data_IF_099971123479
#
_entry.id   IF_099971123479
#
_cell.length_a   1.000
_cell.length_b   1.000
_cell.length_c   1.000
_cell.angle_alpha   90.00
_cell.angle_beta   90.00
_cell.angle_gamma   90.00
#
_symmetry.space_group_name_H-M   'P 1'
#
loop_
_entity.id
_entity.type
_entity.pdbx_description
1 polymer ?
#
# COMPACT_ATOMS: atom_id res chain seq x y z
N UNK A 1 -38.13 9.27 8.28
CA UNK A 1 -37.19 8.81 8.72
C UNK A 1 -36.53 9.92 8.90
N UNK A 2 -36.09 10.75 10.04
CA UNK A 2 -34.94 11.67 9.90
C UNK A 2 -33.41 11.36 9.29
N UNK A 3 -33.27 12.32 9.03
CA UNK A 3 -31.27 12.44 8.45
C UNK A 3 -30.74 11.83 9.82
N UNK A 4 -30.93 12.37 10.41
CA UNK A 4 -30.57 11.97 11.72
C UNK A 4 -30.25 10.97 12.43
N UNK A 5 -31.65 9.99 12.24
CA UNK A 5 -32.00 9.05 12.53
C UNK A 5 -31.25 7.95 11.68
N UNK A 6 -31.17 8.18 10.46
CA UNK A 6 -30.03 7.29 9.30
C UNK A 6 -29.13 7.51 9.58
N UNK A 7 -28.37 8.79 10.02
CA UNK A 7 -26.95 9.13 10.85
C UNK A 7 -26.87 8.13 11.77
N UNK A 8 -27.69 8.27 12.75
CA UNK A 8 -27.47 7.49 14.44
C UNK A 8 -27.08 5.66 13.64
N UNK A 9 -28.54 4.94 12.97
CA UNK A 9 -28.62 3.79 12.47
C UNK A 9 -26.93 3.55 11.40
N UNK A 10 -26.45 4.16 10.68
CA UNK A 10 -25.45 4.01 9.78
C UNK A 10 -24.29 3.92 11.43
N UNK A 11 -23.87 5.08 12.17
CA UNK A 11 -22.77 5.19 13.15
C UNK A 11 -22.60 3.69 13.46
N UNK A 12 -24.48 3.47 14.02
CA UNK A 12 -24.53 2.34 15.05
C UNK A 12 -24.37 1.03 14.68
N UNK A 13 -24.11 1.03 13.33
CA UNK A 13 -24.31 0.03 11.85
C UNK A 13 -22.46 -0.10 12.15
N UNK A 14 -21.70 0.76 11.59
CA UNK A 14 -20.71 0.71 11.50
C UNK A 14 -19.76 0.59 13.03
N UNK A 15 -19.80 1.07 13.86
CA UNK A 15 -19.88 0.55 15.75
C UNK A 15 -19.91 -0.76 15.76
N UNK A 16 -20.73 -1.67 15.48
CA UNK A 16 -21.13 -2.99 15.79
C UNK A 16 -19.84 -3.79 14.82
N UNK A 17 -19.92 -3.19 13.38
CA UNK A 17 -18.88 -3.86 12.58
C UNK A 17 -17.90 -3.85 13.13
N UNK A 18 -17.11 -2.02 13.01
CA UNK A 18 -15.69 -2.26 13.96
C UNK A 18 -16.00 -3.42 15.00
N UNK A 19 -16.42 -3.60 16.08
CA UNK A 19 -16.04 -4.73 17.40
C UNK A 19 -15.77 -5.56 16.63
N UNK A 20 -17.13 -6.46 15.58
CA UNK A 20 -16.40 -7.50 15.35
C UNK A 20 -15.24 -8.00 14.46
N UNK A 21 -14.90 -6.70 13.69
CA UNK A 21 -14.34 -6.90 12.82
C UNK A 21 -12.96 -6.85 13.60
N UNK A 22 -13.03 -6.03 14.95
CA UNK A 22 -11.77 -5.82 15.64
C UNK A 22 -11.48 -7.40 16.71
N UNK A 23 -12.35 -8.40 17.05
CA UNK A 23 -12.00 -9.67 17.30
C UNK A 23 -11.90 -10.18 16.16
N UNK A 24 -12.31 -10.48 15.35
CA UNK A 24 -12.27 -11.54 13.95
C UNK A 24 -10.27 -10.94 13.71
N UNK A 25 -9.88 -9.74 13.46
CA UNK A 25 -8.72 -9.14 13.17
C UNK A 25 -7.45 -9.61 14.33
N UNK A 26 -7.73 -9.60 15.83
CA UNK A 26 -7.39 -9.88 17.05
C UNK A 26 -7.23 -11.52 17.01
N UNK A 27 -8.18 -12.26 16.29
CA UNK A 27 -8.04 -13.63 16.03
C UNK A 27 -7.04 -14.26 14.90
N UNK A 28 -7.41 -13.16 14.16
CA UNK A 28 -6.52 -13.40 12.61
C UNK A 28 -4.72 -13.27 12.82
N UNK A 29 -4.49 -12.75 13.93
CA UNK A 29 -3.12 -12.21 14.52
C UNK A 29 -2.40 -11.82 13.11
N UNK A 30 -3.43 -10.86 11.89
CA UNK A 30 -2.48 -10.84 10.83
C UNK A 30 -2.23 -9.03 11.32
N UNK A 31 -2.47 -8.33 12.21
CA UNK A 31 -2.13 -7.46 12.17
C UNK A 31 -0.78 -7.09 12.80
N UNK A 32 -0.01 -8.35 13.29
CA UNK A 32 1.42 -8.76 13.67
C UNK A 32 2.40 -8.44 12.65
N UNK A 33 1.89 -8.80 11.10
CA UNK A 33 2.81 -9.04 10.09
C UNK A 33 3.41 -7.61 9.45
N UNK A 34 2.59 -6.44 9.39
CA UNK A 34 3.46 -5.14 8.60
C UNK A 34 4.39 -4.89 9.68
N UNK A 35 4.69 -5.27 11.22
CA UNK A 35 5.55 -5.06 12.12
C UNK A 35 7.19 -6.21 11.77
N UNK A 36 6.31 -7.57 12.00
CA UNK A 36 7.32 -8.49 11.51
C UNK A 36 7.58 -8.15 10.23
N UNK A 37 6.89 -7.91 9.24
CA UNK A 37 7.96 -7.63 8.12
C UNK A 37 8.74 -6.16 8.15
N UNK A 38 8.96 -5.23 8.80
CA UNK A 38 9.69 -4.08 9.31
C UNK A 38 10.78 -4.69 9.98
N UNK A 39 10.99 -5.56 10.99
CA UNK A 39 11.78 -6.40 11.21
C UNK A 39 12.63 -7.30 10.52
N UNK A 40 11.66 -8.18 9.93
CA UNK A 40 12.43 -8.93 8.77
C UNK A 40 13.11 -8.49 7.78
N UNK A 41 12.89 -7.29 7.14
CA UNK A 41 13.32 -6.00 5.53
C UNK A 41 14.37 -5.98 6.75
N UNK A 42 14.78 -5.25 7.80
CA UNK A 42 15.53 -4.45 8.82
C UNK A 42 17.07 -5.59 9.02
N UNK A 43 16.69 -7.19 8.85
CA UNK A 43 17.51 -8.08 9.14
C UNK A 43 18.25 -8.87 8.16
N UNK A 44 17.63 -8.52 6.48
CA UNK A 44 17.42 -9.20 5.30
C UNK A 44 18.28 -8.30 4.53
N UNK A 45 19.43 -7.77 4.57
CA UNK A 45 20.13 -6.64 3.23
C UNK A 45 19.67 -6.95 1.89
N UNK A 46 19.48 -8.08 1.66
CA UNK A 46 19.00 -8.91 0.41
C UNK A 46 17.93 -8.28 -0.11
N UNK A 47 16.90 -8.32 0.78
CA UNK A 47 15.96 -7.34 0.13
C UNK A 47 15.51 -5.94 0.34
N UNK A 48 16.73 -5.40 0.60
CA UNK A 48 17.05 -3.88 0.71
C UNK A 48 17.36 -3.34 -1.13
N UNK A 49 17.80 -4.00 -1.37
CA UNK A 49 18.65 -3.65 -2.61
C UNK A 49 17.42 -3.37 -3.78
N UNK A 50 16.41 -3.30 -3.98
CA UNK A 50 15.52 -2.53 -4.76
C UNK A 50 15.47 -1.83 -4.52
N UNK A 51 15.27 -0.99 -2.63
CA UNK A 51 14.80 -0.07 -2.46
C UNK A 51 16.35 0.78 -2.88
N UNK A 52 17.47 0.41 -2.47
CA UNK A 52 18.30 1.21 -2.81
C UNK A 52 18.85 1.55 -4.02
N UNK A 53 18.12 0.93 -5.12
CA UNK A 53 18.63 0.99 -6.64
C UNK A 53 17.44 1.96 -7.06
N UNK A 54 16.09 2.09 -6.02
CA UNK A 54 15.17 2.97 -6.63
C UNK A 54 15.37 4.50 -5.62
N UNK A 55 15.98 4.51 -5.13
CA UNK A 55 16.58 5.90 -4.10
C UNK A 55 16.65 6.90 -5.13
N UNK A 56 18.00 6.64 -5.78
CA UNK A 56 18.65 7.91 -6.55
C UNK A 56 17.31 8.42 -7.62
N UNK A 57 16.99 7.19 -8.68
CA UNK A 57 15.56 8.19 -9.47
C UNK A 57 14.85 8.30 -8.70
N UNK A 58 14.21 8.56 -7.25
CA UNK A 58 13.39 8.93 -6.91
C UNK A 58 13.81 10.34 -6.05
N UNK A 59 15.43 10.54 -5.82
CA UNK A 59 15.65 11.60 -5.76
C UNK A 59 15.88 12.78 -6.93
N UNK A 60 16.01 12.51 -7.91
CA UNK A 60 16.22 13.22 -9.29
C UNK A 60 15.19 13.39 -9.51
N UNK A 61 14.22 12.42 -9.73
CA UNK A 61 12.18 12.69 -10.04
C UNK A 61 12.22 13.88 -9.15
N UNK A 62 12.21 13.60 -7.89
CA UNK A 62 11.87 14.49 -6.63
C UNK A 62 11.98 16.02 -7.15
N UNK A 63 13.73 16.15 -7.05
CA UNK A 63 14.13 17.60 -7.75
C UNK A 63 13.65 18.28 -9.00
N UNK A 64 13.71 16.83 -9.90
CA UNK A 64 12.76 17.15 -10.98
C UNK A 64 11.57 18.10 -11.14
N UNK A 65 10.74 17.31 -10.55
CA UNK A 65 9.11 17.67 -9.88
C UNK A 65 8.94 19.10 -9.16
N UNK A 66 9.52 18.57 -8.02
CA UNK A 66 9.96 20.08 -7.01
C UNK A 66 9.99 21.24 -7.96
N UNK A 67 11.17 21.17 -8.94
CA UNK A 67 11.79 22.55 -9.79
C UNK A 67 11.00 23.25 -10.50
N UNK A 68 10.15 21.61 -11.24
CA UNK A 68 9.32 22.59 -12.02
C UNK A 68 7.64 22.81 -11.81
N UNK A 69 7.73 22.59 -10.32
CA UNK A 69 6.30 22.85 -9.65
C UNK A 69 6.28 24.53 -9.48
N UNK A 70 7.53 24.82 -8.42
CA UNK A 70 8.06 26.08 -8.26
C UNK A 70 8.16 26.88 -9.47
N UNK A 71 8.53 26.50 -10.76
CA UNK A 71 8.95 27.28 -12.04
C UNK A 71 7.06 27.33 -12.36
N UNK A 72 6.49 26.42 -12.58
CA UNK A 72 5.47 26.59 -13.30
C UNK A 72 3.80 27.52 -12.38
N UNK A 73 3.82 27.04 -10.67
CA UNK A 73 2.69 27.32 -9.97
C UNK A 73 3.24 28.09 -9.37
N UNK A 74 4.30 28.29 -8.34
CA UNK A 74 4.47 28.94 -6.93
C UNK A 74 4.07 30.50 -7.75
N UNK A 75 4.63 31.36 -8.33
CA UNK A 75 3.89 32.78 -8.78
C UNK A 75 2.77 32.83 -9.08
N UNK A 76 1.98 31.63 -10.10
CA UNK A 76 0.45 32.11 -9.51
C UNK A 76 -0.14 31.98 -8.73
N UNK A 77 0.26 30.99 -8.15
CA UNK A 77 -0.50 30.53 -6.52
C UNK A 77 -0.01 32.17 -5.20
N UNK A 78 1.20 32.27 -5.59
CA UNK A 78 1.50 33.53 -4.78
C UNK A 78 0.61 34.77 -5.32
N UNK A 79 0.38 34.89 -6.46
CA UNK A 79 -0.62 35.72 -6.68
C UNK A 79 -2.08 35.86 -6.40
N UNK A 80 -2.97 34.18 -6.73
CA UNK A 80 -4.12 34.40 -5.68
C UNK A 80 -3.95 34.27 -4.47
N UNK A 81 -3.34 33.63 -3.68
CA UNK A 81 -3.31 34.14 -2.12
C UNK A 81 -2.66 35.39 -2.11
N UNK A 82 -2.49 36.00 -2.53
CA UNK A 82 -1.90 37.48 -1.87
C UNK A 82 -3.34 38.58 -1.39
N UNK A 83 -4.33 37.56 -2.50
CA UNK A 83 -5.75 38.34 -2.16
C UNK A 83 -6.75 38.47 -0.88
N UNK A 84 -6.14 36.94 -0.15
CA UNK A 84 -6.94 36.52 0.90
C UNK A 84 -5.60 36.54 2.03
N UNK A 85 -4.09 36.11 1.68
CA UNK A 85 -3.46 36.20 3.00
C UNK A 85 -2.38 37.12 3.16
N UNK A 86 -2.46 38.10 2.07
CA UNK A 86 -1.71 39.37 2.05
C UNK A 86 -0.14 38.84 2.26
N UNK A 87 0.90 39.71 2.76
CA UNK A 87 2.20 39.11 2.59
C UNK A 87 2.71 37.32 3.17
N UNK A 88 1.89 36.92 3.71
CA UNK A 88 1.94 35.53 3.78
C UNK A 88 1.90 34.51 2.76
N UNK A 89 1.05 35.09 1.98
CA UNK A 89 0.54 34.32 0.97
C UNK A 89 2.14 33.43 0.09
N UNK A 90 3.29 34.21 0.32
CA UNK A 90 4.47 33.94 -0.50
C UNK A 90 5.18 32.30 0.82
N UNK A 91 4.65 32.43 2.02
CA UNK A 91 5.09 31.24 2.29
C UNK A 91 4.22 30.18 2.63
N UNK A 92 2.57 30.32 2.70
CA UNK A 92 1.57 29.55 2.37
C UNK A 92 1.49 28.63 0.95
N UNK A 93 1.74 29.63 0.19
CA UNK A 93 2.21 29.07 -1.71
C UNK A 93 3.13 28.04 -1.81
N UNK A 94 4.26 28.41 -0.84
CA UNK A 94 5.31 27.27 -0.84
C UNK A 94 5.02 26.34 -0.69
N UNK A 95 4.09 26.69 0.76
CA UNK A 95 3.72 24.94 1.35
C UNK A 95 3.12 24.40 0.60
N UNK A 96 2.37 25.04 -0.03
CA UNK A 96 0.89 24.27 -1.17
C UNK A 96 1.69 23.56 -2.15
N UNK A 97 2.47 24.30 -3.18
CA UNK A 97 3.72 23.87 -4.26
C UNK A 97 4.38 22.46 -3.63
N UNK A 98 4.80 22.43 -2.08
CA UNK A 98 5.47 21.14 -1.75
C UNK A 98 4.55 19.93 -1.19
N UNK A 99 3.41 20.74 -0.91
CA UNK A 99 2.61 19.45 -0.54
C UNK A 99 1.72 18.71 -2.13
N UNK A 100 1.45 19.74 -3.04
CA UNK A 100 1.16 18.81 -4.51
C UNK A 100 2.25 18.50 -4.85
N UNK A 101 3.54 19.15 -5.05
CA UNK A 101 4.51 17.93 -5.63
C UNK A 101 5.17 16.67 -4.89
N UNK A 102 4.94 16.79 -3.47
CA UNK A 102 4.91 15.62 -2.44
C UNK A 102 3.86 14.36 -3.24
N UNK A 103 2.77 14.92 -3.79
CA UNK A 103 1.78 13.88 -4.00
C UNK A 103 1.97 13.82 -5.55
N UNK A 104 2.73 14.16 -6.23
CA UNK A 104 2.74 14.42 -7.64
C UNK A 104 3.92 12.97 -7.67
N UNK A 105 5.14 13.33 -6.87
CA UNK A 105 6.06 12.41 -6.68
C UNK A 105 5.80 10.98 -6.46
N UNK A 106 4.92 10.86 -5.27
CA UNK A 106 4.17 9.54 -5.14
C UNK A 106 3.45 8.95 -6.22
N UNK A 107 2.41 9.60 -6.89
CA UNK A 107 1.76 9.15 -7.96
C UNK A 107 2.78 8.67 -9.15
N UNK A 108 3.52 9.13 -9.60
CA UNK A 108 5.02 9.34 -10.53
C UNK A 108 5.64 8.33 -10.29
N UNK A 109 6.52 7.91 -9.04
CA UNK A 109 6.90 7.10 -8.61
C UNK A 109 6.67 5.80 -8.38
N UNK A 110 5.02 5.74 -7.93
CA UNK A 110 4.53 4.59 -7.42
C UNK A 110 4.59 3.94 -8.95
N UNK A 111 3.67 4.49 -10.16
CA UNK A 111 3.54 4.37 -11.33
C UNK A 111 4.88 3.85 -12.26
N UNK A 112 6.10 4.47 -11.91
CA UNK A 112 6.85 3.90 -12.70
C UNK A 112 8.10 3.08 -12.18
N UNK A 113 8.05 3.13 -10.95
CA UNK A 113 8.41 1.86 -10.30
C UNK A 113 8.63 1.50 -9.23
N UNK A 114 8.04 1.77 -8.07
CA UNK A 114 7.64 1.56 -6.54
C UNK A 114 6.80 -0.13 -7.13
N UNK A 115 5.52 0.01 -7.48
CA UNK A 115 5.21 -0.90 -7.54
C UNK A 115 6.03 -2.83 -8.35
N UNK A 116 6.45 -2.45 -9.10
CA UNK A 116 7.70 -3.22 -9.49
C UNK A 116 8.61 -3.53 -8.59
N UNK A 117 8.97 -2.89 -8.17
CA UNK A 117 10.01 -2.85 -6.48
C UNK A 117 9.82 -3.65 -5.48
N UNK A 118 8.77 -3.43 -5.40
CA UNK A 118 7.34 -3.88 -3.78
C UNK A 118 7.02 -5.42 -4.47
N UNK A 119 6.72 -5.69 -5.66
CA UNK A 119 6.90 -6.85 -6.22
C UNK A 119 7.90 -8.04 -6.15
N UNK A 120 8.67 -7.83 -6.39
CA UNK A 120 10.02 -8.00 -6.49
C UNK A 120 10.15 -8.57 -4.74
N UNK A 121 10.37 -7.72 -4.22
CA UNK A 121 10.18 -8.02 -2.60
C UNK A 121 9.48 -8.89 -2.16
N UNK A 122 8.22 -8.42 -2.44
CA UNK A 122 7.00 -10.18 -2.32
C UNK A 122 7.38 -11.36 -2.62
N UNK A 123 7.77 -11.26 -4.06
CA UNK A 123 8.49 -12.55 -4.36
C UNK A 123 9.43 -13.32 -3.78
N UNK A 124 10.19 -12.19 -3.40
CA UNK A 124 11.69 -12.46 -3.26
C UNK A 124 11.62 -13.28 -1.91
N UNK A 125 10.46 -12.65 -0.85
CA UNK A 125 10.53 -13.09 0.48
C UNK A 125 9.84 -14.79 0.52
N UNK A 126 8.76 -14.92 -0.65
CA UNK A 126 8.09 -15.52 -1.28
C UNK A 126 9.32 -17.24 -1.31
N UNK A 127 10.00 -16.85 -1.73
CA UNK A 127 11.07 -17.87 -2.23
C UNK A 127 12.09 -18.23 -1.06
N UNK A 128 12.39 -17.22 -0.38
CA UNK A 128 13.20 -17.44 0.91
C UNK A 128 12.33 -18.52 1.75
N UNK A 129 10.91 -18.07 1.85
CA UNK A 129 10.00 -18.96 2.67
C UNK A 129 9.59 -20.47 1.75
N UNK A 130 10.48 -20.64 0.88
CA UNK A 130 10.26 -22.22 0.39
C UNK A 130 8.89 -21.85 -0.43
N UNK A 131 8.35 -20.84 -0.66
CA UNK A 131 6.89 -20.86 -1.54
C UNK A 131 7.75 -20.76 -3.12
N UNK A 132 8.18 -21.45 -3.51
CA UNK A 132 9.16 -21.26 -4.99
C UNK A 132 7.75 -21.71 -5.66
N UNK A 133 7.16 -23.02 -5.54
CA UNK A 133 5.88 -23.63 -6.48
C UNK A 133 5.02 -22.35 -6.22
N UNK A 134 4.59 -21.38 -5.46
CA UNK A 134 3.59 -20.33 -5.95
C UNK A 134 3.92 -19.01 -6.94
N UNK A 135 5.08 -18.62 -6.09
CA UNK A 135 6.25 -17.76 -7.38
C UNK A 135 6.52 -18.52 -9.00
N UNK A 136 6.77 -19.86 -9.17
CA UNK A 136 6.08 -20.47 -10.57
C UNK A 136 5.50 -19.79 -11.06
N UNK A 137 4.47 -19.77 -10.71
CA UNK A 137 3.06 -19.84 -11.31
C UNK A 137 2.83 -17.97 -12.24
N UNK A 138 3.30 -17.43 -11.64
CA UNK A 138 3.78 -15.50 -12.17
C UNK A 138 4.84 -15.53 -12.27
N UNK A 139 5.92 -16.26 -12.52
CA UNK A 139 7.42 -15.35 -12.91
C UNK A 139 8.38 -16.80 -12.78
N UNK A 140 9.61 -16.65 -13.86
CA UNK A 140 10.17 -18.04 -13.96
C UNK A 140 11.37 -17.77 -12.56
N UNK A 141 11.35 -18.96 -11.91
CA UNK A 141 12.33 -18.95 -10.39
C UNK A 141 13.66 -20.19 -11.35
N UNK A 142 14.70 -19.24 -11.23
CA UNK A 142 15.77 -20.03 -11.90
C UNK A 142 17.13 -20.73 -10.99
N UNK A 143 16.54 -22.87 -11.08
CA UNK A 143 17.30 -23.39 -10.15
C UNK A 143 18.55 -23.33 -10.46
N UNK A 144 19.68 -22.87 -9.12
CA UNK A 144 21.06 -22.69 -9.35
C UNK A 144 21.74 -21.48 -8.51
N UNK A 145 20.99 -20.65 -8.32
CA UNK A 145 21.43 -19.39 -7.39
C UNK A 145 21.40 -19.67 -5.88
N UNK A 146 22.35 -20.22 -5.46
CA UNK A 146 22.80 -20.60 -3.75
C UNK A 146 22.88 -18.96 -3.32
N UNK A 147 21.97 -18.79 -2.31
CA UNK A 147 22.26 -17.87 -1.63
C UNK A 147 20.94 -16.36 -1.47
N UNK A 148 20.55 -16.28 -2.74
CA UNK A 148 19.98 -14.58 -3.05
C UNK A 148 18.32 -14.84 -3.35
N UNK A 149 17.43 -14.82 -2.79
CA UNK A 149 16.23 -14.97 -3.02
C UNK A 149 15.53 -13.98 -4.22
N UNK A 150 16.47 -12.51 -4.44
CA UNK A 150 16.38 -11.85 -5.65
C UNK A 150 16.97 -12.52 -7.03
N UNK A 151 18.11 -13.35 -6.72
CA UNK A 151 18.74 -13.73 -7.84
C UNK A 151 18.28 -14.56 -8.06
N UNK A 152 17.50 -15.33 -7.57
CA UNK A 152 16.50 -16.34 -8.02
C UNK A 152 15.32 -16.55 -8.90
N UNK A 153 14.73 -14.98 -8.83
CA UNK A 153 13.92 -14.49 -10.16
C UNK A 153 14.17 -14.03 -11.17
N UNK A 154 13.78 -15.01 -11.66
CA UNK A 154 13.82 -14.67 -13.69
C UNK A 154 12.74 -13.51 -14.16
N UNK A 155 12.16 -13.69 -15.64
CA UNK A 155 11.91 -12.69 -16.04
C UNK A 155 10.12 -12.87 -15.28
N UNK A 156 9.43 -11.74 -15.47
CA UNK A 156 7.90 -11.66 -15.03
C UNK A 156 6.99 -12.24 -16.10
N UNK A 157 5.89 -13.25 -15.93
CA UNK A 157 5.24 -13.88 -16.93
C UNK A 157 3.74 -13.30 -16.77
N UNK A 158 3.61 -12.22 -15.63
CA UNK A 158 2.25 -11.86 -15.59
C UNK A 158 2.58 -10.01 -15.18
N UNK A 159 1.49 -9.68 -15.78
CA UNK A 159 1.55 -7.93 -16.02
C UNK A 159 1.46 -7.68 -14.35
N UNK A 160 1.93 -6.28 -14.10
CA UNK A 160 1.33 -6.08 -12.74
C UNK A 160 -0.15 -5.44 -12.77
N UNK A 161 -1.40 -5.89 -11.81
CA UNK A 161 -2.39 -5.60 -11.82
C UNK A 161 -2.19 -3.79 -11.07
N UNK A 162 -2.51 -3.05 -11.86
CA UNK A 162 -2.66 -1.48 -11.65
C UNK A 162 -3.66 -0.55 -12.08
N UNK A 163 -4.55 -0.16 -11.94
CA UNK A 163 -4.90 1.31 -12.76
C UNK A 163 -4.16 1.35 -13.76
N UNK A 164 -4.48 1.91 -15.31
CA UNK A 164 -3.90 2.58 -16.23
C UNK A 164 -3.38 3.89 -15.41
N UNK A 165 -2.28 4.34 -15.70
CA UNK A 165 -1.91 6.21 -15.72
C UNK A 165 -2.76 6.82 -15.61
N UNK A 166 -3.56 6.89 -16.85
CA UNK A 166 -5.02 8.12 -16.88
C UNK A 166 -5.92 7.72 -15.79
N UNK A 167 -6.19 6.48 -15.80
CA UNK A 167 -7.23 6.14 -14.95
C UNK A 167 -6.80 6.69 -13.25
N UNK A 168 -5.86 6.44 -12.85
CA UNK A 168 -4.89 6.82 -11.87
C UNK A 168 -4.96 9.05 -12.05
N UNK A 169 -4.83 8.96 -12.54
CA UNK A 169 -4.45 10.29 -12.78
C UNK A 169 -5.90 10.71 -13.07
N UNK A 170 -6.65 10.50 -13.69
CA UNK A 170 -7.88 11.35 -13.61
C UNK A 170 -8.79 11.20 -12.39
N UNK A 171 -8.74 9.70 -11.40
CA UNK A 171 -8.98 9.52 -10.05
C UNK A 171 -8.38 10.44 -8.84
N UNK A 172 -7.17 10.92 -9.18
CA UNK A 172 -6.19 12.20 -8.59
C UNK A 172 -6.86 13.23 -8.90
N UNK A 173 -7.20 13.51 -9.85
CA UNK A 173 -8.10 14.74 -10.23
C UNK A 173 -9.55 15.45 -9.61
N UNK A 174 -10.07 13.95 -10.14
CA UNK A 174 -11.35 13.91 -9.47
C UNK A 174 -11.40 13.84 -7.56
N UNK A 175 -10.42 13.27 -6.83
CA UNK A 175 -10.15 13.51 -5.79
C UNK A 175 -9.59 14.74 -4.79
N UNK A 176 -8.88 15.65 -5.72
CA UNK A 176 -8.62 16.42 -5.03
C UNK A 176 -9.78 17.84 -4.68
N UNK A 177 -10.54 17.78 -5.60
CA UNK A 177 -11.95 18.46 -4.71
C UNK A 177 -11.90 17.95 -3.38
N UNK A 178 -12.35 16.51 -2.84
CA UNK A 178 -12.44 15.82 -1.65
C UNK A 178 -11.55 15.95 -0.58
N UNK A 179 -10.16 16.26 -0.91
CA UNK A 179 -8.89 16.52 0.25
C UNK A 179 -9.56 18.38 1.07
N UNK A 180 -10.81 19.26 0.57
CA UNK A 180 -11.37 20.25 1.19
C UNK A 180 -12.28 19.81 2.13
N UNK A 181 -12.92 17.95 2.60
CA UNK A 181 -13.85 18.13 3.20
C UNK A 181 -12.94 17.50 4.57
N UNK A 182 -12.91 18.46 5.50
CA UNK A 182 -12.35 17.91 6.40
C UNK A 182 -13.74 17.01 7.14
N UNK A 183 -13.37 16.42 8.28
CA UNK A 183 -14.13 15.48 8.90
C UNK A 183 -14.56 14.20 8.52
N UNK A 184 -14.13 13.43 8.58
CA UNK A 184 -14.51 11.72 8.72
C UNK A 184 -13.52 11.61 10.47
N UNK A 185 -14.20 11.67 10.93
CA UNK A 185 -13.82 11.07 12.35
C UNK A 185 -12.30 10.56 12.46
N UNK A 186 -11.84 11.25 12.73
CA UNK A 186 -10.16 10.25 12.47
C UNK A 186 -10.55 8.93 12.55
N UNK A 187 -10.75 8.36 13.57
CA UNK A 187 -10.88 6.65 13.68
C UNK A 187 -11.69 5.81 12.35
N UNK A 188 -13.01 6.67 11.93
CA UNK A 188 -13.15 5.87 10.70
C UNK A 188 -12.67 6.41 9.45
N UNK A 189 -12.23 7.57 9.41
CA UNK A 189 -11.15 7.52 8.34
C UNK A 189 -10.08 6.63 8.34
N UNK A 190 -9.46 5.98 9.80
CA UNK A 190 -8.57 4.85 9.37
C UNK A 190 -8.61 3.60 9.02
N UNK A 191 -10.09 3.51 9.60
CA UNK A 191 -10.76 2.00 9.38
C UNK A 191 -11.03 2.27 7.89
N UNK A 192 -11.91 2.92 7.20
CA UNK A 192 -12.26 3.00 6.01
C UNK A 192 -10.66 2.69 4.93
N UNK A 193 -9.99 3.58 5.30
CA UNK A 193 -8.38 3.55 4.55
C UNK A 193 -8.02 1.69 4.41
N UNK A 194 -7.98 1.16 5.86
CA UNK A 194 -7.43 0.17 6.32
C UNK A 194 -8.35 -1.26 5.40
N UNK A 195 -9.35 -0.95 5.24
CA UNK A 195 -10.20 -2.09 4.45
C UNK A 195 -9.75 -1.86 2.98
N UNK A 196 -9.11 -0.87 2.47
CA UNK A 196 -8.94 -0.89 1.31
C UNK A 196 -7.32 -1.58 1.19
N UNK A 197 -6.53 -1.16 2.54
CA UNK A 197 -5.52 -0.78 2.29
C UNK A 197 -4.90 -2.58 2.57
N UNK A 198 -5.60 -3.39 3.25
CA UNK A 198 -5.01 -4.69 3.78
C UNK A 198 -5.06 -5.55 2.12
N UNK A 199 -6.16 -5.14 1.66
CA UNK A 199 -6.34 -6.55 0.70
C UNK A 199 -5.18 -5.72 -1.19
N UNK A 200 -5.61 -4.47 -0.85
CA UNK A 200 -4.21 -4.03 -1.77
C UNK A 200 -2.92 -4.40 -1.53
N UNK A 201 -2.24 -4.59 -0.70
CA UNK A 201 -0.99 -5.45 -0.32
C UNK A 201 -0.87 -6.97 -0.69
N UNK A 202 -2.20 -7.29 -0.70
CA UNK A 202 -1.83 -9.32 -1.25
C UNK A 202 -2.60 -9.35 -2.52
N UNK A 203 -2.43 -8.41 -3.53
CA UNK A 203 -2.82 -8.29 -4.93
C UNK A 203 -1.65 -9.01 -5.64
N UNK A 204 -0.75 -9.21 -5.42
CA UNK A 204 0.50 -9.56 -5.73
C UNK A 204 0.12 -11.25 -5.39
N UNK A 205 -0.50 -11.74 -4.18
CA UNK A 205 -0.76 -13.13 -3.71
C UNK A 205 -1.71 -13.46 -4.38
N UNK A 206 -3.08 -12.83 -4.70
CA UNK A 206 -4.14 -13.63 -5.56
C UNK A 206 -3.62 -13.60 -7.20
N UNK A 207 -2.84 -12.61 -7.52
CA UNK A 207 -2.77 -12.79 -8.74
C UNK A 207 -1.78 -14.42 -9.19
N UNK A 208 -0.63 -14.35 -7.84
CA UNK A 208 -0.09 -15.91 -8.18
C UNK A 208 -1.32 -17.35 -7.89
N UNK A 209 -2.07 -16.70 -6.98
CA UNK A 209 -3.17 -17.92 -7.03
C UNK A 209 -3.94 -18.01 -8.14
N UNK A 210 -3.98 -16.86 -8.75
CA UNK A 210 -4.66 -16.89 -9.98
C UNK A 210 -6.54 -16.47 -9.98
N UNK A 211 -6.21 -16.17 -8.89
CA UNK A 211 -8.09 -15.71 -8.14
C UNK A 211 -8.69 -15.00 -9.37
N UNK A 212 -9.76 -14.87 -10.01
CA UNK A 212 -10.57 -14.14 -10.66
C UNK A 212 -11.01 -13.11 -9.39
N UNK A 213 -12.04 -12.12 -9.96
CA UNK A 213 -11.98 -10.46 -9.14
C UNK A 213 -12.68 -11.05 -8.16
N UNK A 214 -13.98 -12.36 -8.73
CA UNK A 214 -15.07 -12.68 -7.72
C UNK A 214 -14.09 -13.80 -6.85
N UNK A 215 -13.44 -14.02 -6.31
CA UNK A 215 -13.10 -15.37 -5.37
C UNK A 215 -12.10 -14.14 -4.94
N UNK A 216 -11.32 -13.22 -5.41
CA UNK A 216 -10.48 -12.31 -4.89
C UNK A 216 -10.96 -11.95 -3.79
N UNK A 217 -12.53 -11.10 -3.76
CA UNK A 217 -13.79 -10.58 -3.33
C UNK A 217 -13.89 -11.22 -2.19
N UNK A 218 -14.22 -12.60 -2.62
CA UNK A 218 -14.86 -13.64 -1.54
C UNK A 218 -14.01 -14.26 -0.45
N UNK A 219 -12.72 -14.00 -0.72
CA UNK A 219 -11.77 -14.47 -0.25
C UNK A 219 -11.38 -13.56 0.71
N UNK A 220 -11.19 -12.46 0.37
CA UNK A 220 -11.14 -11.10 1.06
C UNK A 220 -12.61 -10.81 2.56
N UNK A 221 -13.95 -11.11 1.79
CA UNK A 221 -14.55 -11.16 2.87
C UNK A 221 -14.32 -12.37 4.11
N UNK A 222 -14.41 -13.34 3.83
CA UNK A 222 -13.90 -14.51 4.53
C UNK A 222 -12.51 -14.11 5.31
N UNK A 223 -11.88 -13.28 4.69
CA UNK A 223 -10.80 -12.90 5.31
C UNK A 223 -10.79 -12.10 6.51
N UNK A 224 -11.54 -11.14 6.23
CA UNK A 224 -12.05 -10.00 6.38
C UNK A 224 -11.17 -8.85 7.47
N UNK A 225 -11.44 -10.04 9.13
CA UNK A 225 -10.40 -9.32 10.12
C UNK A 225 -8.87 -9.21 10.07
N UNK A 226 -8.80 -10.42 9.30
CA UNK A 226 -7.26 -10.18 9.17
C UNK A 226 -6.64 -8.93 8.23
N UNK A 227 -7.51 -8.49 7.48
CA UNK A 227 -7.57 -7.96 6.03
C UNK A 227 -7.38 -6.35 6.36
N UNK A 228 -8.14 -6.25 7.93
CA UNK A 228 -8.46 -5.17 8.06
C UNK A 228 -7.73 -4.77 8.98
N UNK A 229 -7.24 -5.61 10.01
CA UNK A 229 -6.12 -5.76 11.45
C UNK A 229 -4.88 -5.35 10.63
N UNK A 230 -4.14 -5.95 9.81
CA UNK A 230 -2.90 -5.86 8.57
C UNK A 230 -3.19 -4.11 7.89
N UNK A 231 -4.45 -3.77 7.43
CA UNK A 231 -4.26 -2.87 6.87
C UNK A 231 -4.51 -1.85 7.64
N UNK A 232 -4.98 -1.77 9.29
CA UNK A 232 -5.18 -0.56 10.33
C UNK A 232 -3.36 -0.26 10.68
N UNK A 233 -3.17 -1.56 10.88
CA UNK A 233 -1.41 -1.13 11.50
C UNK A 233 -0.60 -0.79 10.39
N UNK A 234 -1.05 -0.58 9.17
CA UNK A 234 -0.12 -0.14 8.14
C UNK A 234 -0.70 1.12 7.84
N UNK A 235 -1.64 1.52 8.44
CA UNK A 235 -2.40 3.27 7.78
C UNK A 235 -1.88 3.38 9.31
N UNK A 236 -1.82 3.26 10.53
CA UNK A 236 -1.05 3.78 11.63
C UNK A 236 0.32 3.96 11.59
N UNK A 237 1.37 3.06 10.74
CA UNK A 237 2.67 3.07 10.52
C UNK A 237 2.79 4.26 9.80
N UNK A 238 2.06 4.30 8.68
CA UNK A 238 2.02 5.21 7.34
C UNK A 238 1.38 7.04 7.88
N UNK A 239 1.46 7.28 9.16
CA UNK A 239 1.08 8.62 9.50
C UNK A 239 2.74 8.84 9.64
N UNK A 240 3.55 8.37 9.38
CA UNK A 240 4.70 9.09 9.23
C UNK A 240 5.31 9.47 8.00
N UNK A 241 5.08 10.92 7.22
CA UNK A 241 5.23 10.85 6.31
C UNK A 241 6.80 10.76 5.39
N UNK A 242 7.76 11.13 6.37
CA UNK A 242 9.19 10.70 6.07
C UNK A 242 9.13 9.53 5.61
N UNK A 243 8.94 8.20 6.33
CA UNK A 243 9.08 7.05 6.48
C UNK A 243 8.67 6.26 5.62
N UNK A 244 7.53 6.88 4.80
CA UNK A 244 6.19 6.27 3.69
C UNK A 244 7.58 5.26 2.31
N UNK A 245 8.28 5.60 2.21
CA UNK A 245 9.15 5.06 1.05
C UNK A 245 9.17 3.89 1.52
N UNK A 246 10.22 3.83 2.64
CA UNK A 246 10.27 2.37 3.15
C UNK A 246 9.78 1.59 3.59
N UNK A 247 8.54 2.27 4.29
CA UNK A 247 7.40 1.66 4.70
C UNK A 247 6.46 0.74 4.00
N UNK A 248 6.63 1.04 2.76
CA UNK A 248 5.66 0.65 1.33
C UNK A 248 6.68 -0.34 1.37
N UNK A 249 8.07 -0.98 1.67
CA UNK A 249 8.86 -2.40 1.18
C UNK A 249 8.39 -2.97 2.84
N UNK A 250 8.53 -2.32 3.91
CA UNK A 250 8.62 -3.63 5.03
C UNK A 250 7.11 -3.74 5.15
N UNK A 251 6.15 -2.93 4.73
CA UNK A 251 4.56 -3.92 4.67
C UNK A 251 4.08 -5.05 3.48
N UNK A 252 5.16 -4.94 2.05
CA UNK A 252 4.97 -5.39 1.14
C UNK A 252 6.10 -7.19 1.66
N UNK A 253 7.27 -6.82 2.86
CA UNK A 253 7.36 -7.75 3.06
C UNK A 253 6.53 -8.44 4.29
N UNK A 254 5.90 -7.51 4.91
CA UNK A 254 5.02 -8.16 5.85
C UNK A 254 3.91 -8.79 5.51
N UNK A 255 2.91 -8.31 4.27
CA UNK A 255 2.08 -9.35 3.42
C UNK A 255 2.52 -10.68 2.94
N UNK A 256 4.02 -10.46 2.14
CA UNK A 256 4.45 -11.48 1.87
C UNK A 256 4.01 -12.95 3.25
N UNK A 257 4.93 -12.43 4.07
CA UNK A 257 5.31 -13.22 5.45
C UNK A 257 3.71 -13.69 5.85
N UNK A 258 2.58 -12.66 5.57
CA UNK A 258 1.69 -13.09 5.91
C UNK A 258 0.80 -14.15 4.92
N UNK A 259 1.02 -13.66 3.82
CA UNK A 259 0.59 -14.64 2.60
C UNK A 259 1.29 -16.36 2.89
N UNK A 260 2.41 -16.66 2.89
CA UNK A 260 3.04 -17.80 3.45
C UNK A 260 2.41 -18.20 4.53
N UNK A 261 2.07 -17.59 6.01
CA UNK A 261 1.32 -18.21 6.75
C UNK A 261 0.25 -19.02 6.18
N UNK A 262 -0.71 -18.08 5.25
CA UNK A 262 -1.76 -18.85 4.92
C UNK A 262 -1.82 -19.98 4.07
N UNK A 263 -0.52 -20.22 3.46
CA UNK A 263 -0.10 -21.05 2.52
C UNK A 263 0.10 -22.33 3.21
N UNK A 264 0.88 -21.90 4.06
CA UNK A 264 0.93 -23.32 5.25
C UNK A 264 0.21 -23.90 6.25
N UNK A 265 -0.87 -22.77 6.55
CA UNK A 265 -2.09 -23.28 6.99
C UNK A 265 -3.20 -23.79 6.11
N UNK A 266 -2.75 -23.19 4.64
CA UNK A 266 -3.69 -24.32 3.67
C UNK A 266 -3.57 -26.12 3.43
N UNK A 267 -2.06 -25.60 3.28
CA UNK A 267 -1.34 -27.21 3.14
C UNK A 267 -1.97 -28.06 4.79
N UNK A 268 -1.52 -27.28 5.73
CA UNK A 268 -1.54 -28.23 7.56
C UNK A 268 -3.40 -28.65 7.49
N UNK A 269 -4.19 -28.16 6.77
CA UNK A 269 -5.40 -28.38 7.02
C UNK A 269 -5.89 -29.54 5.55
N UNK A 270 -5.32 -29.51 4.46
CA UNK A 270 -5.30 -30.47 3.65
C UNK A 270 -4.57 -31.99 4.15
N UNK A 271 -3.75 -32.14 4.68
CA UNK A 271 -3.22 -33.29 5.71
C UNK A 271 -4.06 -33.73 6.47
N UNK A 272 -4.84 -32.65 6.80
CA UNK A 272 -5.90 -33.00 8.65
C UNK A 272 -6.95 -34.41 8.16
N UNK A 273 -7.29 -33.74 6.60
CA UNK A 273 -8.69 -34.56 6.02
C UNK A 273 -8.17 -35.54 5.40
N UNK A 274 -6.70 -35.94 4.93
CA UNK A 274 -6.45 -37.24 4.73
C UNK A 274 -6.15 -38.69 5.55
#
# INVERSE_FOLDING_TARGET
MSTSDRVKTIVAKEAHQVIEVSKDAAASGAYAFPILGAYHFLRHPSLQRPLWRKLLPTIALSATVITAMFFITYIPQVALLAFVDGPIAVVNAAMLVLSESSTLILLLSKWWWIDDATIEVFDAVLVQQNQQALVAAGREVKAGSTGDPIQKLGKRLKKPFGDSPIKALVRYLALLPLNFIPVVGTVVFLVLNARNVGPAFHSRYFQLKGFSDTERTDFVKRNQGGYMGFGLVCVILNLLPIVNIVLAFTHTVGAALWAVSLEQAETDKGKKVE
#
